data_IF_452313170075
#
_entry.id   IF_452313170075
#
_cell.length_a   1.000
_cell.length_b   1.000
_cell.length_c   1.000
_cell.angle_alpha   90.00
_cell.angle_beta   90.00
_cell.angle_gamma   90.00
#
_symmetry.space_group_name_H-M   'P 1'
#
loop_
_entity.id
_entity.type
_entity.pdbx_description
1 polymer ?
#
# COMPACT_ATOMS: atom_id res chain seq x y z
N UNK A 1 1.78 -2.50 -11.95
CA UNK A 1 1.59 -3.84 -10.76
C UNK A 1 0.69 -3.66 -9.62
N UNK A 2 1.21 -2.68 -8.47
CA UNK A 2 0.78 -2.68 -7.62
C UNK A 2 -0.87 -2.56 -7.78
N UNK A 3 -1.30 -1.72 -8.47
CA UNK A 3 -3.04 -1.80 -8.80
C UNK A 3 -3.37 -2.61 -9.14
N UNK A 4 -2.57 -3.84 -9.67
CA UNK A 4 -3.29 -4.93 -10.47
C UNK A 4 -3.48 -5.73 -9.22
N UNK A 5 -2.47 -5.90 -8.19
CA UNK A 5 -2.75 -6.75 -6.54
C UNK A 5 -3.77 -6.29 -6.06
N UNK A 6 -4.11 -5.16 -5.89
CA UNK A 6 -5.67 -4.82 -5.32
C UNK A 6 -6.47 -5.02 -6.00
N UNK A 7 -6.35 -5.18 -7.83
CA UNK A 7 -7.46 -5.51 -8.46
C UNK A 7 -7.90 -7.12 -8.03
N UNK A 8 -6.70 -7.66 -8.47
CA UNK A 8 -6.88 -9.15 -8.09
C UNK A 8 -7.32 -9.72 -6.51
N UNK A 9 -6.57 -9.18 -5.69
CA UNK A 9 -6.72 -9.13 -3.97
C UNK A 9 -8.21 -9.13 -3.62
N UNK A 10 -9.21 -7.73 -4.47
CA UNK A 10 -10.17 -7.24 -4.37
C UNK A 10 -11.50 -8.60 -5.02
N UNK A 11 -11.63 -9.21 -5.94
CA UNK A 11 -12.20 -9.96 -6.49
C UNK A 11 -11.88 -11.59 -5.87
N UNK A 12 -11.15 -11.86 -5.22
CA UNK A 12 -10.78 -13.42 -4.86
C UNK A 12 -11.11 -13.16 -3.18
N UNK A 13 -12.06 -12.05 -2.66
CA UNK A 13 -11.62 -11.99 -0.99
C UNK A 13 -10.00 -12.46 -0.52
N UNK A 14 -8.98 -12.11 -0.85
CA UNK A 14 -7.56 -12.63 -0.03
C UNK A 14 -7.16 -11.94 1.26
N UNK A 15 -8.36 -10.77 1.85
CA UNK A 15 -8.69 -9.89 2.82
C UNK A 15 -9.87 -10.11 3.79
N UNK A 16 -9.76 -10.09 4.66
CA UNK A 16 -11.13 -9.70 5.05
C UNK A 16 -11.82 -8.35 5.11
N UNK A 17 -11.16 -7.38 4.21
CA UNK A 17 -11.49 -6.10 4.33
C UNK A 17 -11.08 -6.07 2.52
N UNK A 18 -11.77 -6.39 1.73
CA UNK A 18 -11.29 -6.52 -0.30
C UNK A 18 -11.81 -5.00 -0.58
N UNK A 19 -12.22 -3.88 -0.05
CA UNK A 19 -12.30 -2.89 -0.53
C UNK A 19 -11.11 -2.15 0.46
N UNK A 20 -10.51 -2.22 1.49
CA UNK A 20 -9.29 -1.39 2.05
C UNK A 20 -8.37 -1.87 1.43
N UNK A 21 -7.82 -3.53 0.81
CA UNK A 21 -6.95 -3.84 -0.34
C UNK A 21 -6.64 -2.76 -1.54
N UNK A 22 -7.91 -3.30 -2.07
CA UNK A 22 -8.13 -2.43 -3.18
C UNK A 22 -7.56 -0.73 -3.06
N UNK A 23 -8.10 -0.05 -2.20
CA UNK A 23 -8.00 1.27 -1.86
C UNK A 23 -6.26 1.49 -1.72
N UNK A 24 -6.05 0.14 -0.78
CA UNK A 24 -4.44 0.79 -0.21
C UNK A 24 -3.40 0.43 -1.44
N UNK A 25 -3.59 -0.64 -2.50
CA UNK A 25 -3.22 -1.00 -3.56
C UNK A 25 -3.09 0.42 -4.46
N UNK A 26 -4.16 1.03 -4.40
CA UNK A 26 -4.87 1.83 -5.37
C UNK A 26 -4.61 2.94 -5.38
N UNK A 27 -4.17 3.44 -4.07
CA UNK A 27 -3.63 4.58 -3.43
C UNK A 27 -2.35 4.53 -3.88
N UNK A 28 -1.14 3.41 -3.56
CA UNK A 28 0.44 3.48 -3.02
C UNK A 28 0.51 3.59 -5.13
N UNK A 29 -0.50 2.61 -5.71
CA UNK A 29 0.16 2.94 -7.31
C UNK A 29 -0.38 4.13 -8.05
N UNK A 30 -1.36 5.13 -7.46
CA UNK A 30 -1.62 6.21 -7.86
C UNK A 30 -0.25 7.39 -7.50
N UNK A 31 -0.39 7.14 -6.03
CA UNK A 31 1.03 8.69 -5.80
C UNK A 31 2.22 7.83 -6.59
N UNK A 32 2.93 6.23 -6.71
CA UNK A 32 4.14 5.98 -7.78
C UNK A 32 3.76 6.82 -9.01
N UNK A 33 3.08 7.21 -9.79
CA UNK A 33 2.16 7.20 -10.87
C UNK A 33 2.70 9.10 -10.65
N UNK A 34 1.97 9.33 -9.60
CA UNK A 34 2.25 11.03 -9.49
C UNK A 34 3.30 11.42 -8.73
N UNK A 35 4.06 10.72 -8.53
CA UNK A 35 5.49 11.25 -7.62
C UNK A 35 6.37 11.53 -8.66
N UNK A 36 6.12 10.70 -10.23
CA UNK A 36 7.02 10.70 -11.40
C UNK A 36 7.11 12.31 -11.62
N UNK A 37 6.02 13.12 -11.66
CA UNK A 37 6.42 14.61 -12.16
C UNK A 37 6.51 15.42 -10.96
N UNK A 38 6.22 14.94 -9.97
CA UNK A 38 6.82 15.80 -8.66
C UNK A 38 8.37 15.43 -9.00
N UNK A 39 9.21 14.39 -9.11
CA UNK A 39 10.67 14.35 -9.26
C UNK A 39 11.30 14.99 -10.06
N UNK A 40 10.60 14.74 -11.47
CA UNK A 40 11.14 15.57 -12.32
C UNK A 40 10.51 17.57 -12.12
N UNK A 41 9.95 18.13 -11.30
CA UNK A 41 9.62 19.24 -10.46
C UNK A 41 10.88 19.66 -9.84
N UNK A 42 11.29 18.69 -8.73
CA UNK A 42 11.78 18.95 -8.28
C UNK A 42 13.41 19.16 -8.55
N UNK A 43 13.43 18.16 -9.46
CA UNK A 43 14.97 17.83 -9.74
C UNK A 43 15.68 19.44 -10.51
N UNK A 44 14.44 19.82 -10.84
CA UNK A 44 14.56 21.51 -11.69
C UNK A 44 14.34 22.80 -10.96
N UNK A 45 14.52 22.35 -9.50
CA UNK A 45 14.14 23.52 -8.38
C UNK A 45 12.60 24.07 -8.43
N UNK A 46 12.09 23.11 -9.41
CA UNK A 46 10.68 24.04 -9.48
C UNK A 46 9.73 23.06 -8.49
N UNK A 47 8.59 24.11 -7.22
CA UNK A 47 7.80 23.36 -6.76
C UNK A 47 6.36 23.14 -7.18
N UNK A 48 6.23 22.33 -8.33
CA UNK A 48 4.79 21.73 -8.46
C UNK A 48 3.69 21.24 -7.28
N UNK A 49 3.47 22.62 -6.61
CA UNK A 49 2.73 21.86 -5.21
C UNK A 49 1.38 21.55 -5.18
N UNK A 50 1.03 21.62 -6.21
CA UNK A 50 0.16 20.65 -6.64
C UNK A 50 0.44 19.25 -5.97
N UNK A 51 1.12 18.73 -7.28
CA UNK A 51 1.36 17.53 -7.44
C UNK A 51 2.22 16.72 -6.60
N UNK A 52 2.92 17.85 -5.93
CA UNK A 52 3.55 17.74 -4.14
C UNK A 52 2.47 17.09 -3.30
N UNK A 53 1.24 17.87 -3.11
CA UNK A 53 0.15 17.80 -2.22
C UNK A 53 -0.60 16.38 -2.83
N UNK A 54 -1.10 16.37 -3.78
CA UNK A 54 -1.78 15.37 -4.27
C UNK A 54 -0.71 13.90 -4.20
N UNK A 55 0.37 13.98 -4.54
CA UNK A 55 0.88 12.88 -4.18
C UNK A 55 1.05 12.14 -2.29
N UNK A 56 1.47 13.76 -1.37
CA UNK A 56 1.35 13.37 -0.05
C UNK A 56 0.38 12.80 0.33
N UNK A 57 -0.98 13.33 -0.25
CA UNK A 57 -2.12 12.81 0.11
C UNK A 57 -2.52 11.89 -0.28
N UNK A 58 -2.51 10.97 -0.88
CA UNK A 58 -2.58 9.55 -1.66
C UNK A 58 -1.63 8.67 -0.52
N UNK A 59 0.19 9.00 -0.51
CA UNK A 59 0.67 8.36 0.10
C UNK A 59 0.21 7.93 1.82
N UNK A 60 0.19 9.28 2.22
CA UNK A 60 -0.43 9.15 3.66
C UNK A 60 -1.74 8.43 4.07
N UNK A 61 -3.00 8.40 2.93
CA UNK A 61 -4.05 7.36 2.76
C UNK A 61 -3.34 6.05 2.88
N UNK A 62 -2.64 5.98 2.00
CA UNK A 62 -2.14 4.59 1.82
C UNK A 62 -1.55 3.98 3.22
N UNK A 63 -0.90 4.81 3.59
CA UNK A 63 0.17 4.71 4.84
C UNK A 63 -0.60 4.18 6.14
N UNK A 64 -1.74 5.25 6.21
CA UNK A 64 -3.33 4.85 7.10
C UNK A 64 -3.62 3.56 6.68
N UNK A 65 -4.27 3.24 5.60
CA UNK A 65 -4.52 1.97 5.07
C UNK A 65 -3.80 0.55 5.41
N UNK A 66 -2.31 0.73 5.62
CA UNK A 66 -1.36 -0.07 5.75
C UNK A 66 -1.56 -0.62 6.83
N UNK A 67 -1.14 0.47 7.90
CA UNK A 67 -1.14 0.59 9.57
C UNK A 67 -2.68 -0.37 9.58
N UNK A 68 -4.07 -0.11 9.24
CA UNK A 68 -5.26 -0.56 9.39
C UNK A 68 -4.83 -1.93 9.53
N UNK A 69 -4.93 -2.26 8.01
CA UNK A 69 -5.02 -3.88 7.46
C UNK A 69 -3.47 -4.72 8.50
N UNK A 70 -2.74 -4.18 8.65
CA UNK A 70 -1.43 -4.95 8.55
C UNK A 70 -1.51 -5.29 10.61
N UNK A 71 -2.38 -4.55 11.61
CA UNK A 71 -3.06 -4.91 12.63
C UNK A 71 -3.64 -6.46 12.65
N UNK A 72 -4.01 -6.88 11.48
CA UNK A 72 -4.71 -8.07 11.83
C UNK A 72 -4.07 -9.28 10.55
N UNK A 73 -3.55 -8.66 9.96
CA UNK A 73 -2.38 -9.53 8.96
C UNK A 73 -1.18 -9.97 9.94
N UNK A 74 -0.33 -9.13 10.67
CA UNK A 74 0.83 -9.72 11.52
C UNK A 74 0.67 -10.93 11.67
N UNK A 75 -0.18 -10.99 13.05
CA UNK A 75 -0.46 -12.37 13.31
C UNK A 75 -0.85 -13.48 12.95
N UNK A 76 -1.94 -13.19 11.76
CA UNK A 76 -1.82 -14.37 11.03
C UNK A 76 -0.64 -14.96 10.15
N UNK A 77 -0.19 -13.90 9.42
CA UNK A 77 1.53 -14.02 8.74
C UNK A 77 2.34 -14.90 9.76
N UNK A 78 2.54 -14.29 11.18
CA UNK A 78 3.58 -15.39 12.22
C UNK A 78 2.66 -16.62 12.71
N UNK A 79 1.66 -16.86 12.62
CA UNK A 79 0.54 -18.03 12.67
C UNK A 79 0.81 -19.11 11.72
N UNK A 80 0.97 -18.35 10.34
CA UNK A 80 1.52 -19.14 9.35
C UNK A 80 2.68 -19.45 9.44
N UNK A 81 3.55 -18.96 9.81
CA UNK A 81 5.47 -19.21 9.85
C UNK A 81 5.51 -20.06 10.90
N UNK A 82 4.71 -20.29 11.68
CA UNK A 82 4.65 -21.44 12.90
C UNK A 82 5.26 -22.76 12.72
N UNK A 83 4.39 -23.04 11.70
CA UNK A 83 4.66 -24.38 11.03
C UNK A 83 5.74 -24.56 10.30
N UNK A 84 6.53 -24.17 10.29
CA UNK A 84 8.16 -23.82 9.72
C UNK A 84 8.98 -23.89 10.86
N UNK A 85 8.53 -23.26 11.98
CA UNK A 85 9.54 -23.31 13.56
C UNK A 85 9.40 -25.07 13.49
N UNK A 86 10.78 -25.39 13.94
CA UNK A 86 11.36 -26.89 14.72
C UNK A 86 10.05 -26.95 15.62
N UNK A 87 9.50 -27.71 16.40
CA UNK A 87 8.87 -27.86 17.65
C UNK A 87 9.65 -27.92 18.49
N UNK A 88 9.88 -27.16 19.50
CA UNK A 88 10.47 -27.23 20.69
C UNK A 88 10.68 -28.31 21.58
N UNK A 89 11.44 -29.41 21.80
CA UNK A 89 11.62 -30.26 22.62
C UNK A 89 10.98 -30.05 24.25
#
# INVERSE_FOLDING_TARGET
>A
ITIYYGIVGFQHNMTLEPIALLALYGLTGLSSIFFYPVSLFLDHGKYGKIFLVLDAVLLILAGLLAGYIGLEAVPEHLVSFSKWVPPTL
#
